data_IF_786498755043
#
_entry.id   IF_786498755043
#
_cell.length_a   1.000
_cell.length_b   1.000
_cell.length_c   1.000
_cell.angle_alpha   90.00
_cell.angle_beta   90.00
_cell.angle_gamma   90.00
#
_symmetry.space_group_name_H-M   'P 1'
#
loop_
_entity.id
_entity.type
_entity.pdbx_description
1 polymer ?
#
# COMPACT_ATOMS: atom_id res chain seq x y z
N UNK A 1 -7.97 -24.33 32.62
CA UNK A 1 -7.01 -25.00 32.35
C UNK A 1 -6.14 -25.15 31.29
N UNK A 2 -6.53 -25.07 29.88
CA UNK A 2 -6.06 -24.58 28.69
C UNK A 2 -5.66 -23.50 28.02
N UNK A 3 -5.70 -22.31 28.71
CA UNK A 3 -5.40 -21.18 28.73
C UNK A 3 -4.45 -20.85 29.55
N UNK A 4 -4.46 -21.38 30.49
CA UNK A 4 -3.07 -21.57 31.37
C UNK A 4 -2.03 -21.98 31.18
N UNK A 5 -2.25 -23.44 30.60
CA UNK A 5 -1.26 -24.04 29.72
C UNK A 5 -0.34 -22.89 28.52
N UNK A 6 -1.54 -23.03 27.70
CA UNK A 6 -1.05 -21.94 27.19
C UNK A 6 -0.06 -20.68 26.93
N UNK A 7 -0.46 -20.17 28.04
CA UNK A 7 0.75 -18.82 28.51
C UNK A 7 2.05 -19.50 28.95
N UNK A 8 2.14 -20.36 29.15
CA UNK A 8 3.95 -20.98 29.55
C UNK A 8 4.44 -20.64 27.91
N UNK A 9 3.99 -20.38 26.98
CA UNK A 9 4.65 -19.86 25.55
C UNK A 9 5.40 -18.61 26.18
N UNK A 10 4.97 -17.89 26.73
CA UNK A 10 5.42 -16.54 26.75
C UNK A 10 6.51 -16.48 27.92
N UNK A 11 7.07 -17.79 28.37
CA UNK A 11 8.09 -17.81 29.26
C UNK A 11 9.27 -18.66 28.24
N UNK A 12 9.32 -19.15 27.06
CA UNK A 12 10.15 -19.62 26.03
C UNK A 12 10.80 -18.77 25.39
N UNK A 13 12.09 -18.74 25.53
CA UNK A 13 12.72 -17.65 24.59
C UNK A 13 13.06 -18.22 23.23
N UNK A 14 13.25 -19.55 23.06
CA UNK A 14 14.22 -20.39 22.14
C UNK A 14 12.70 -20.33 20.71
N UNK A 15 12.28 -19.56 20.08
CA UNK A 15 11.75 -19.40 18.38
C UNK A 15 10.84 -20.77 18.31
N UNK A 16 11.92 -21.97 18.55
CA UNK A 16 11.86 -23.61 17.90
C UNK A 16 10.96 -24.25 18.91
N UNK A 17 11.82 -23.98 20.33
CA UNK A 17 11.15 -24.55 21.30
C UNK A 17 9.45 -24.19 21.49
N UNK A 18 9.75 -22.80 21.27
CA UNK A 18 8.28 -22.01 21.25
C UNK A 18 7.16 -22.44 20.25
N UNK A 19 8.07 -22.84 18.97
CA UNK A 19 7.04 -23.58 17.73
C UNK A 19 6.53 -24.74 18.61
N UNK A 20 7.34 -25.46 18.70
CA UNK A 20 7.14 -27.17 19.15
C UNK A 20 6.18 -27.09 20.33
N UNK A 21 6.39 -26.17 20.88
CA UNK A 21 4.90 -25.79 22.14
C UNK A 21 3.79 -25.53 22.07
N UNK A 22 3.48 -24.67 20.97
CA UNK A 22 2.25 -24.35 20.18
C UNK A 22 1.58 -25.23 19.71
N UNK A 23 2.42 -26.02 18.46
CA UNK A 23 1.88 -27.33 18.35
C UNK A 23 1.27 -28.04 19.10
N UNK A 24 2.09 -28.45 20.44
CA UNK A 24 1.60 -29.13 21.21
C UNK A 24 0.43 -28.80 21.96
N UNK A 25 -0.17 -27.08 21.68
CA UNK A 25 -1.24 -27.03 22.61
C UNK A 25 -2.71 -27.00 21.22
N UNK A 26 -2.43 -26.91 20.34
CA UNK A 26 -3.18 -28.08 19.41
C UNK A 26 -3.95 -28.83 19.92
N UNK A 27 -3.71 -29.73 20.49
CA UNK A 27 -4.28 -30.96 21.60
C UNK A 27 -5.16 -30.57 22.65
N UNK A 28 -5.17 -29.16 23.17
CA UNK A 28 -5.94 -28.93 24.37
C UNK A 28 -7.16 -28.34 23.75
N UNK A 29 -7.98 -28.75 24.85
CA UNK A 29 -9.71 -28.61 24.49
C UNK A 29 -9.94 -27.08 24.63
N UNK A 30 -9.38 -26.45 23.57
CA UNK A 30 -10.12 -25.15 23.90
C UNK A 30 -11.31 -24.75 23.10
N UNK A 31 -12.10 -23.87 23.07
CA UNK A 31 -13.36 -23.47 22.44
C UNK A 31 -13.06 -23.62 20.25
N UNK A 32 -13.59 -23.75 19.83
CA UNK A 32 -13.74 -23.94 18.58
C UNK A 32 -12.97 -22.58 17.82
N UNK A 33 -13.46 -21.84 18.25
CA UNK A 33 -12.64 -20.02 18.34
C UNK A 33 -11.39 -19.93 18.43
N UNK A 34 -11.48 -19.91 19.95
CA UNK A 34 -9.97 -20.34 20.48
C UNK A 34 -8.89 -20.91 19.83
N UNK A 35 -9.23 -22.43 19.17
CA UNK A 35 -8.17 -23.49 18.93
C UNK A 35 -8.18 -22.55 17.38
N UNK A 36 -8.70 -21.28 16.45
CA UNK A 36 -8.58 -21.11 15.38
C UNK A 36 -7.36 -20.18 15.52
N UNK A 37 -7.74 -19.07 16.89
CA UNK A 37 -6.21 -17.98 16.89
C UNK A 37 -4.58 -19.11 17.61
N UNK A 38 -5.22 -20.39 18.39
CA UNK A 38 -3.70 -21.14 18.37
C UNK A 38 -2.68 -21.50 17.49
N UNK A 39 -4.07 -22.32 16.61
CA UNK A 39 -3.83 -22.55 14.96
C UNK A 39 -2.75 -21.30 14.19
N UNK A 40 -3.77 -20.43 14.31
CA UNK A 40 -2.81 -19.14 13.42
C UNK A 40 -1.15 -18.80 14.15
N UNK A 41 -1.16 -18.90 15.29
CA UNK A 41 -0.41 -18.00 16.04
C UNK A 41 0.37 -18.95 15.78
N UNK A 42 0.47 -20.66 15.79
CA UNK A 42 1.23 -21.68 15.37
C UNK A 42 1.72 -21.50 13.87
N UNK A 43 0.67 -21.51 13.23
CA UNK A 43 1.08 -21.11 11.64
C UNK A 43 2.23 -19.98 11.14
N UNK A 44 2.24 -19.01 12.21
CA UNK A 44 2.81 -17.74 11.46
C UNK A 44 3.87 -17.76 12.61
N UNK A 45 4.42 -18.48 13.50
CA UNK A 45 5.16 -18.18 13.51
C UNK A 45 6.28 -19.43 13.32
N UNK A 46 5.61 -20.27 12.84
CA UNK A 46 6.35 -21.24 11.53
C UNK A 46 6.97 -20.83 10.98
N UNK A 47 5.95 -20.02 9.99
CA UNK A 47 6.55 -19.08 8.88
C UNK A 47 7.37 -18.00 9.17
N UNK A 48 7.25 -17.29 10.37
CA UNK A 48 8.12 -16.81 10.53
C UNK A 48 9.72 -17.03 10.89
N UNK A 49 9.86 -18.07 11.35
CA UNK A 49 11.43 -19.23 11.56
C UNK A 49 12.06 -19.37 10.19
N UNK A 50 11.01 -19.74 9.14
CA UNK A 50 11.21 -20.39 7.89
C UNK A 50 12.13 -18.64 7.16
N UNK A 51 11.14 -18.17 6.90
CA UNK A 51 11.44 -16.72 6.62
C UNK A 51 13.15 -16.37 7.00
N UNK A 52 13.01 -16.22 8.19
CA UNK A 52 14.37 -15.02 9.12
C UNK A 52 15.27 -16.19 8.36
N UNK A 53 15.13 -17.57 8.84
CA UNK A 53 16.38 -18.25 8.55
C UNK A 53 16.68 -17.98 7.43
N UNK A 54 16.55 -18.14 6.08
CA UNK A 54 16.45 -18.19 4.66
C UNK A 54 16.68 -16.54 4.53
N UNK A 55 16.33 -15.30 5.20
CA UNK A 55 16.79 -13.84 4.92
C UNK A 55 17.86 -13.14 5.65
N UNK A 56 18.36 -14.01 6.63
CA UNK A 56 19.54 -14.30 7.43
C UNK A 56 20.38 -14.89 6.46
N UNK A 57 20.38 -15.54 6.08
CA UNK A 57 21.48 -16.31 5.16
C UNK A 57 21.96 -15.41 3.79
N UNK A 58 20.58 -14.80 3.37
CA UNK A 58 20.75 -14.43 2.32
C UNK A 58 21.54 -12.76 2.37
N UNK A 59 21.14 -12.14 3.81
CA UNK A 59 21.69 -10.77 3.75
C UNK A 59 23.18 -11.47 4.09
N UNK A 60 23.73 -12.08 5.23
CA UNK A 60 25.02 -12.05 5.43
C UNK A 60 26.01 -12.47 3.54
N UNK A 61 24.99 -13.27 2.77
CA UNK A 61 25.48 -13.68 1.36
C UNK A 61 26.27 -12.25 0.75
N UNK A 62 25.30 -11.15 0.92
CA UNK A 62 25.14 -10.10 0.60
C UNK A 62 24.94 -9.91 -0.87
N UNK A 63 24.10 -10.58 -1.32
CA UNK A 63 23.61 -10.44 -2.93
C UNK A 63 22.48 -10.26 -2.98
N UNK A 64 21.66 -9.81 -1.89
CA UNK A 64 20.10 -9.42 -2.31
C UNK A 64 20.37 -7.80 -2.33
N UNK A 65 19.77 -7.57 -3.40
CA UNK A 65 19.96 -6.28 -3.79
C UNK A 65 18.61 -5.12 -2.90
N UNK A 66 17.62 -5.92 -2.64
CA UNK A 66 16.84 -5.09 -1.31
C UNK A 66 17.30 -5.37 0.04
N UNK A 67 17.94 -5.81 0.33
CA UNK A 67 18.60 -6.08 1.53
C UNK A 67 20.14 -5.05 2.11
N UNK A 68 20.27 -5.12 1.10
CA UNK A 68 21.56 -3.65 0.66
C UNK A 68 21.09 -2.55 0.95
N UNK A 69 19.62 -1.92 -0.27
CA UNK A 69 19.45 -0.99 -0.15
C UNK A 69 18.54 -0.56 0.88
N UNK A 70 18.10 -1.18 1.61
CA UNK A 70 17.00 -1.39 2.86
C UNK A 70 17.36 -2.52 3.63
N UNK A 71 18.72 -2.31 4.70
CA UNK A 71 19.15 -3.03 5.59
C UNK A 71 17.34 -3.30 6.68
N UNK A 72 17.46 -4.74 7.19
CA UNK A 72 16.76 -5.55 7.83
C UNK A 72 17.00 -5.04 9.39
N UNK A 73 15.83 -4.13 9.38
CA UNK A 73 16.42 -3.37 11.27
C UNK A 73 16.04 -4.71 12.07
N UNK A 74 15.04 -5.44 12.14
CA UNK A 74 14.65 -6.90 13.28
C UNK A 74 14.18 -7.93 12.32
N UNK A 75 14.33 -8.55 13.48
CA UNK A 75 13.79 -10.33 13.49
C UNK A 75 12.16 -9.81 12.74
N UNK A 76 12.18 -10.53 11.93
CA UNK A 76 10.32 -10.76 12.00
C UNK A 76 9.99 -12.21 12.85
N UNK A 77 10.29 -12.49 13.82
CA UNK A 77 10.16 -13.64 14.83
C UNK A 77 8.96 -13.09 15.83
N UNK A 78 8.24 -13.22 15.95
CA UNK A 78 6.70 -13.14 16.77
C UNK A 78 6.39 -11.71 17.01
N UNK A 79 6.47 -11.20 15.47
CA UNK A 79 6.19 -10.02 15.38
C UNK A 79 4.28 -10.36 14.48
N UNK A 80 3.15 -9.60 14.91
CA UNK A 80 2.27 -9.53 14.57
C UNK A 80 2.07 -9.66 13.33
N UNK A 81 1.16 -10.16 13.10
CA UNK A 81 0.56 -10.80 11.57
C UNK A 81 0.54 -9.79 10.59
N UNK A 82 -0.20 -8.54 11.10
CA UNK A 82 0.49 -7.27 9.78
C UNK A 82 1.13 -6.82 9.35
N UNK A 83 2.52 -7.07 10.77
CA UNK A 83 3.71 -6.58 10.61
C UNK A 83 4.45 -7.52 9.99
N UNK A 84 3.97 -8.81 9.60
CA UNK A 84 4.56 -9.82 9.16
C UNK A 84 4.44 -9.86 7.55
N UNK A 85 3.15 -9.83 7.23
CA UNK A 85 2.62 -9.06 5.87
C UNK A 85 3.24 -7.47 5.50
N UNK A 86 3.74 -6.66 6.14
CA UNK A 86 3.92 -5.29 5.97
C UNK A 86 5.59 -6.08 5.51
N UNK A 87 6.41 -6.88 6.24
CA UNK A 87 7.65 -7.30 6.03
C UNK A 87 7.91 -7.85 4.48
N UNK A 88 6.84 -9.14 4.30
CA UNK A 88 6.64 -9.64 2.96
C UNK A 88 6.23 -8.84 1.76
N UNK A 89 5.38 -7.82 1.68
CA UNK A 89 5.19 -6.72 0.96
C UNK A 89 6.24 -6.01 0.73
N UNK A 90 7.40 -5.59 1.69
CA UNK A 90 8.59 -5.21 1.48
C UNK A 90 9.11 -5.72 0.91
N UNK A 91 9.95 -7.03 1.06
CA UNK A 91 11.23 -7.23 1.19
C UNK A 91 10.76 -8.56 -0.39
N UNK A 92 9.48 -9.03 -0.12
CA UNK A 92 9.45 -9.91 -0.82
C UNK A 92 7.95 -9.92 -1.90
N UNK A 93 7.69 -9.01 -2.52
CA UNK A 93 6.30 -8.46 -3.32
C UNK A 93 6.40 -9.39 -4.27
N UNK A 94 7.46 -9.59 -4.76
CA UNK A 94 6.75 -10.42 -6.56
C UNK A 94 7.20 -11.95 -6.36
N UNK A 95 7.43 -12.30 -4.77
CA UNK A 95 7.70 -13.75 -4.88
C UNK A 95 6.40 -14.29 -5.11
N UNK A 96 7.01 -15.89 -6.27
CA UNK A 96 5.53 -16.81 -6.10
C UNK A 96 4.49 -16.97 -4.95
N UNK A 97 3.18 -17.17 -5.34
CA UNK A 97 2.27 -17.77 -4.21
C UNK A 97 2.25 -19.00 -3.66
N UNK A 98 3.32 -19.62 -3.74
CA UNK A 98 3.96 -21.40 -3.32
C UNK A 98 5.00 -20.96 -2.24
N UNK A 99 5.73 -19.72 -2.20
CA UNK A 99 6.78 -19.45 -0.94
C UNK A 99 5.88 -18.55 0.33
N UNK A 100 6.91 -19.07 1.76
CA UNK A 100 5.90 -19.03 2.93
C UNK A 100 6.16 -17.48 2.78
N UNK A 101 7.37 -16.26 2.39
CA UNK A 101 7.62 -14.95 2.26
C UNK A 101 6.52 -14.32 1.37
N UNK A 102 5.51 -15.21 0.44
CA UNK A 102 4.82 -14.39 -0.56
C UNK A 102 3.72 -13.31 -0.13
N UNK A 103 3.44 -12.37 0.12
CA UNK A 103 2.46 -11.65 0.58
C UNK A 103 1.25 -12.12 0.34
N UNK A 104 0.69 -12.68 -1.16
CA UNK A 104 -0.42 -13.41 -1.31
C UNK A 104 -0.30 -14.65 -0.18
N UNK A 105 0.55 -15.63 -0.47
CA UNK A 105 0.30 -17.01 0.43
C UNK A 105 0.11 -16.05 1.72
N UNK A 106 0.58 -15.04 2.29
CA UNK A 106 -0.03 -14.97 3.75
C UNK A 106 -1.21 -14.40 3.71
N UNK A 107 -1.57 -13.43 2.41
CA UNK A 107 -3.05 -13.58 2.91
C UNK A 107 -4.24 -14.23 2.83
N UNK A 108 -3.40 -15.44 1.80
CA UNK A 108 -4.78 -16.61 1.47
C UNK A 108 -5.01 -17.37 3.04
N UNK A 109 -3.46 -17.59 3.65
CA UNK A 109 -3.10 -19.04 4.73
C UNK A 109 -4.06 -18.09 5.99
N UNK A 110 -4.29 -16.59 6.42
CA UNK A 110 -4.44 -15.91 7.74
C UNK A 110 -6.07 -15.24 6.90
N UNK A 111 -6.68 -15.83 5.86
CA UNK A 111 -7.81 -14.87 5.42
C UNK A 111 -7.84 -13.50 5.66
N UNK A 112 -6.67 -12.96 5.32
CA UNK A 112 -6.70 -11.32 5.26
C UNK A 112 -7.68 -10.55 4.35
N UNK A 113 -8.42 -10.09 4.79
CA UNK A 113 -9.54 -9.19 3.96
C UNK A 113 -8.72 -8.59 2.94
N UNK A 114 -9.41 -8.25 1.89
CA UNK A 114 -8.63 -7.50 0.48
C UNK A 114 -8.77 -5.96 1.03
N UNK A 115 -9.06 -5.25 1.88
CA UNK A 115 -8.43 -3.90 2.29
C UNK A 115 -7.31 -3.86 3.44
N UNK A 116 -7.47 -4.62 4.27
CA UNK A 116 -6.18 -5.24 5.07
C UNK A 116 -4.98 -5.05 4.39
N UNK A 117 -5.13 -6.21 3.19
CA UNK A 117 -4.08 -6.54 2.68
C UNK A 117 -3.71 -5.60 1.73
N UNK A 118 -4.84 -4.66 0.91
CA UNK A 118 -4.45 -3.45 0.21
C UNK A 118 -3.53 -2.56 0.75
N UNK A 119 -4.23 -2.00 2.08
CA UNK A 119 -4.02 -1.06 2.77
C UNK A 119 -2.20 -1.20 3.35
N UNK A 120 -1.73 -2.68 3.14
CA UNK A 120 -0.51 -3.35 4.16
C UNK A 120 0.25 -3.05 2.68
N UNK A 121 -0.12 -3.45 1.59
CA UNK A 121 0.66 -3.24 0.58
C UNK A 121 1.11 -1.87 0.17
N UNK A 122 -0.07 -1.17 -0.03
CA UNK A 122 0.53 0.42 -0.68
C UNK A 122 1.21 0.89 0.51
N UNK A 123 1.24 0.50 1.57
CA UNK A 123 2.19 1.61 2.54
C UNK A 123 3.82 0.53 2.35
N UNK A 124 3.73 -0.83 1.83
CA UNK A 124 4.59 -0.95 1.65
C UNK A 124 5.54 -0.75 0.46
N UNK A 125 4.81 -0.35 -0.51
CA UNK A 125 5.00 -0.02 -2.08
C UNK A 125 5.62 1.22 -2.17
N UNK A 126 4.48 1.84 -1.62
CA UNK A 126 4.99 3.18 -1.70
C UNK A 126 6.21 3.91 -0.48
N UNK A 127 6.66 3.25 0.35
CA UNK A 127 7.83 3.46 1.09
C UNK A 127 9.03 2.77 0.37
N UNK A 128 8.99 2.11 -0.19
CA UNK A 128 9.88 1.76 -1.80
C UNK A 128 10.02 2.52 -2.62
N UNK A 129 9.09 3.73 -2.75
CA UNK A 129 9.13 4.31 -3.78
C UNK A 129 9.09 3.34 -5.06
N UNK A 130 8.02 2.26 -5.00
CA UNK A 130 7.97 1.18 -6.26
C UNK A 130 6.72 1.56 -7.04
N UNK A 131 6.58 2.95 -7.56
CA UNK A 131 5.73 3.26 -8.31
C UNK A 131 4.88 2.37 -9.15
N UNK A 132 5.76 1.58 -10.07
CA UNK A 132 4.75 0.77 -10.95
C UNK A 132 3.89 -0.18 -9.97
N UNK A 133 4.79 -0.66 -8.93
CA UNK A 133 4.03 -1.90 -8.12
C UNK A 133 2.67 -1.23 -7.34
N UNK A 134 2.59 0.25 -6.68
CA UNK A 134 2.10 1.28 -6.03
C UNK A 134 0.69 0.83 -7.44
N UNK A 135 0.83 1.66 -8.68
CA UNK A 135 -0.29 1.40 -9.30
C UNK A 135 -0.91 0.28 -9.57
N UNK A 136 0.27 -1.15 -10.10
CA UNK A 136 -0.37 -2.34 -10.17
C UNK A 136 -1.55 -3.10 -9.13
N UNK A 137 -1.57 -2.55 -8.00
CA UNK A 137 -2.39 -2.62 -6.70
C UNK A 137 -3.65 -2.16 -7.27
N UNK A 138 -3.80 -1.12 -8.15
CA UNK A 138 -5.44 -0.40 -8.80
C UNK A 138 -5.81 -1.20 -9.98
N UNK A 139 -5.48 -1.85 -10.41
CA UNK A 139 -5.39 -2.47 -12.07
C UNK A 139 -6.22 -4.08 -11.71
N UNK A 140 -7.16 -4.29 -11.56
CA UNK A 140 -8.01 -5.48 -11.79
C UNK A 140 -8.09 -5.71 -12.82
N UNK A 141 -7.75 -7.19 -13.62
CA UNK A 141 -8.10 -7.60 -14.98
C UNK A 141 -9.58 -7.12 -15.15
N UNK A 142 -9.85 -6.32 -15.79
CA UNK A 142 -11.56 -6.53 -16.37
C UNK A 142 -11.21 -7.19 -18.14
N UNK A 143 -11.92 -8.38 -17.86
CA UNK A 143 -12.22 -8.67 -19.09
C UNK A 143 -12.41 -8.47 -20.17
N UNK A 144 -12.74 -6.89 -20.31
CA UNK A 144 -13.36 -6.23 -21.41
C UNK A 144 -12.29 -5.47 -21.65
N UNK A 145 -11.15 -5.32 -21.58
CA UNK A 145 -10.18 -4.39 -21.94
C UNK A 145 -10.50 -2.71 -21.49
N UNK A 146 -11.39 -2.33 -20.68
CA UNK A 146 -11.91 -1.33 -19.72
C UNK A 146 -10.94 -1.23 -18.11
N UNK A 147 -9.48 -1.04 -18.11
CA UNK A 147 -9.45 -0.54 -16.54
C UNK A 147 -9.69 0.23 -16.16
N UNK A 148 -10.53 0.60 -15.57
CA UNK A 148 -10.81 1.36 -14.04
C UNK A 148 -10.15 1.44 -13.09
N UNK A 149 -9.13 2.03 -12.68
CA UNK A 149 -8.92 1.72 -11.33
C UNK A 149 -9.92 1.77 -9.82
N UNK A 150 -9.60 0.76 -9.22
CA UNK A 150 -10.35 0.63 -7.94
C UNK A 150 -9.59 0.29 -6.71
N UNK A 151 -10.19 1.04 -5.75
CA UNK A 151 -9.23 1.11 -4.20
C UNK A 151 -10.48 0.34 -3.20
N UNK A 152 -10.17 -0.07 -2.23
CA UNK A 152 -11.22 0.02 -1.25
C UNK A 152 -11.03 0.94 -0.16
N UNK A 153 -9.94 1.53 -0.43
CA UNK A 153 -9.76 2.77 0.24
C UNK A 153 -10.04 4.43 -0.44
N UNK A 154 -10.69 5.76 0.02
CA UNK A 154 -10.77 6.69 -1.12
C UNK A 154 -9.77 7.03 -1.43
N UNK A 155 -9.93 7.64 -2.98
CA UNK A 155 -8.43 8.39 -3.27
C UNK A 155 -7.68 9.20 -2.62
N UNK A 156 -8.49 9.90 -2.03
CA UNK A 156 -8.15 11.11 -1.24
C UNK A 156 -7.34 10.40 -0.01
N UNK A 157 -7.57 9.04 0.44
CA UNK A 157 -6.89 8.39 1.68
C UNK A 157 -5.19 8.14 0.80
N UNK A 158 -5.79 7.78 -0.14
CA UNK A 158 -4.28 7.42 -1.22
C UNK A 158 -3.34 8.17 -1.69
N UNK A 159 -4.07 9.38 -1.70
CA UNK A 159 -2.93 10.41 -1.79
C UNK A 159 -2.65 11.15 -1.36
N UNK A 160 -2.91 10.69 0.52
CA UNK A 160 -2.42 11.05 1.45
C UNK A 160 -0.62 10.01 1.46
N UNK A 161 -1.16 8.67 1.64
CA UNK A 161 -0.78 7.51 2.11
C UNK A 161 0.90 8.17 0.86
N UNK A 162 0.42 8.37 0.19
CA UNK A 162 1.37 8.81 -1.41
C UNK A 162 2.36 9.66 -1.20
N UNK A 163 1.74 10.90 -0.61
CA UNK A 163 2.35 11.99 -0.36
C UNK A 163 3.26 12.00 1.01
N UNK A 164 2.48 11.35 2.26
CA UNK A 164 3.57 11.00 3.00
C UNK A 164 4.77 10.19 2.64
N UNK A 165 4.70 9.66 1.68
CA UNK A 165 6.15 9.05 1.48
C UNK A 165 6.76 9.34 0.29
N UNK A 166 6.53 10.73 -0.25
CA UNK A 166 7.23 12.04 -1.18
C UNK A 166 6.97 11.10 -2.63
N UNK A 167 5.85 10.46 -2.82
CA UNK A 167 5.22 10.52 -3.90
C UNK A 167 5.47 11.70 -4.83
N UNK A 168 6.26 12.01 -6.27
CA UNK A 168 6.32 12.28 -7.02
C UNK A 168 5.01 13.32 -7.94
N UNK A 169 5.18 14.81 -7.94
CA UNK A 169 3.79 15.02 -8.61
C UNK A 169 3.09 14.39 -9.34
N UNK A 170 3.68 14.10 -10.39
CA UNK A 170 3.10 12.88 -11.62
C UNK A 170 2.63 12.21 -11.09
N UNK A 171 3.06 11.29 -9.84
CA UNK A 171 2.60 10.12 -9.60
C UNK A 171 0.78 10.50 -8.73
N UNK A 172 1.08 11.49 -8.01
CA UNK A 172 0.36 11.89 -7.09
C UNK A 172 -1.34 12.72 -7.75
N UNK A 173 -1.10 13.12 -9.14
CA UNK A 173 -1.69 13.88 -10.18
C UNK A 173 -2.78 12.63 -10.35
N UNK A 174 -1.93 11.36 -11.25
CA UNK A 174 -2.58 10.33 -11.62
C UNK A 174 -4.17 9.82 -10.37
N UNK A 175 -4.03 10.00 -9.05
CA UNK A 175 -4.58 9.92 -8.46
C UNK A 175 -5.49 10.55 -7.67
N UNK A 176 -5.23 12.48 -8.06
CA UNK A 176 -6.25 13.12 -7.22
C UNK A 176 -7.04 13.19 -8.89
N UNK A 177 -6.46 12.87 -9.92
CA UNK A 177 -7.34 12.45 -10.67
C UNK A 177 -8.95 12.16 -10.68
N UNK A 178 -8.54 10.47 -10.08
CA UNK A 178 -9.53 9.83 -9.19
C UNK A 178 -10.60 10.21 -8.04
N UNK A 179 -10.49 11.27 -8.02
CA UNK A 179 -11.14 12.14 -6.91
C UNK A 179 -12.65 12.88 -7.50
N UNK A 180 -13.64 12.18 -7.23
CA UNK A 180 -15.18 12.23 -7.85
C UNK A 180 -15.50 13.99 -7.49
N UNK A 181 -15.03 14.29 -5.89
CA UNK A 181 -15.93 15.53 -5.93
C UNK A 181 -14.70 16.50 -6.62
N UNK A 182 -15.25 17.45 -6.87
CA UNK A 182 -14.50 18.36 -7.52
C UNK A 182 -14.06 19.80 -7.07
N UNK A 183 -14.38 19.77 -5.94
CA UNK A 183 -13.72 20.96 -4.83
C UNK A 183 -12.92 20.53 -3.75
N UNK A 184 -12.59 18.83 -3.56
CA UNK A 184 -12.03 18.26 -2.82
C UNK A 184 -10.76 18.40 -4.35
N UNK A 185 -11.16 17.65 -5.13
CA UNK A 185 -10.20 17.37 -6.06
C UNK A 185 -9.62 18.82 -6.72
N UNK A 186 -10.02 19.76 -6.72
CA UNK A 186 -9.20 21.03 -6.92
C UNK A 186 -8.35 21.72 -5.71
N UNK A 187 -8.97 21.40 -4.67
CA UNK A 187 -8.27 21.75 -3.03
C UNK A 187 -6.66 20.87 -2.85
N UNK A 188 -6.79 19.64 -3.28
CA UNK A 188 -5.71 18.64 -3.17
C UNK A 188 -4.78 19.13 -4.37
N UNK A 189 -5.30 19.16 -5.69
CA UNK A 189 -4.59 19.31 -6.45
C UNK A 189 -3.66 20.66 -6.27
N UNK A 190 -4.33 21.57 -5.72
CA UNK A 190 -3.73 23.28 -5.53
C UNK A 190 -2.78 22.70 -4.65
N UNK A 191 -2.90 22.38 -3.18
CA UNK A 191 -2.12 22.34 -2.33
C UNK A 191 -0.76 21.50 -2.99
N UNK A 192 -0.61 20.08 -3.86
CA UNK A 192 -0.08 19.30 -4.42
C UNK A 192 0.82 19.88 -5.41
N UNK A 193 0.49 20.95 -5.94
CA UNK A 193 1.16 21.51 -7.39
C UNK A 193 0.37 21.06 -8.53
N UNK A 194 -0.44 19.94 -8.30
CA UNK A 194 -1.06 19.29 -9.22
C UNK A 194 -1.71 20.07 -10.37
N UNK A 195 -0.96 21.11 -11.01
CA UNK A 195 -1.70 21.96 -12.07
C UNK A 195 -2.27 21.92 -12.84
N UNK A 196 -2.49 20.36 -13.80
CA UNK A 196 -2.77 19.96 -14.96
C UNK A 196 -4.25 19.56 -14.54
N UNK A 197 -4.42 19.22 -13.25
CA UNK A 197 -5.56 18.67 -12.68
C UNK A 197 -6.38 19.71 -12.15
N UNK A 198 -6.20 20.60 -11.67
CA UNK A 198 -6.58 22.25 -11.47
C UNK A 198 -7.28 22.76 -12.73
N UNK A 199 -6.53 23.47 -14.07
CA UNK A 199 -6.72 23.62 -15.04
C UNK A 199 -7.47 22.78 -15.73
N UNK A 200 -7.55 21.84 -15.33
CA UNK A 200 -8.04 20.94 -16.28
C UNK A 200 -10.00 20.54 -16.03
N UNK A 201 -10.07 20.63 -14.77
CA UNK A 201 -10.83 20.79 -13.75
C UNK A 201 -12.06 21.86 -13.89
N UNK A 202 -10.93 23.14 -14.00
CA UNK A 202 -11.58 24.41 -14.32
C UNK A 202 -12.32 24.25 -15.25
N UNK A 203 -11.54 24.03 -16.23
CA UNK A 203 -12.15 23.52 -18.13
C UNK A 203 -13.25 22.94 -18.39
N UNK A 204 -13.26 21.85 -17.43
CA UNK A 204 -14.44 20.76 -17.55
C UNK A 204 -16.11 21.31 -16.66
N UNK A 205 -16.06 22.44 -15.87
CA UNK A 205 -16.43 22.59 -15.02
C UNK A 205 -17.42 24.09 -15.75
N UNK A 206 -16.50 24.29 -16.58
CA UNK A 206 -16.70 26.00 -17.44
C UNK A 206 -16.49 26.75 -17.51
N UNK A 207 -15.44 27.16 -15.65
CA UNK A 207 -15.54 28.48 -15.18
C UNK A 207 -14.41 29.12 -15.29
N UNK A 208 -14.35 30.12 -16.49
CA UNK A 208 -13.70 30.94 -17.06
C UNK A 208 -12.72 31.52 -15.85
N UNK A 209 -13.96 32.31 -14.50
CA UNK A 209 -13.16 33.19 -13.90
C UNK A 209 -12.46 32.67 -12.90
N UNK A 210 -12.40 31.33 -12.20
CA UNK A 210 -11.64 30.48 -11.57
C UNK A 210 -9.93 30.42 -12.58
N UNK A 211 -10.29 29.71 -13.58
CA UNK A 211 -9.03 29.57 -14.16
C UNK A 211 -8.31 30.70 -15.10
N UNK A 212 -8.73 32.05 -15.02
CA UNK A 212 -8.18 32.97 -14.66
C UNK A 212 -7.62 33.70 -13.50
N UNK A 213 -8.07 33.70 -12.33
CA UNK A 213 -7.60 33.73 -10.94
C UNK A 213 -6.41 32.82 -10.39
N UNK A 214 -6.73 31.13 -11.28
CA UNK A 214 -5.58 30.12 -11.32
C UNK A 214 -4.24 30.85 -12.05
N UNK A 215 -4.26 31.43 -13.09
CA UNK A 215 -3.42 32.08 -14.14
C UNK A 215 -2.36 32.96 -13.29
N UNK A 216 -2.79 33.80 -12.59
CA UNK A 216 -2.13 34.41 -11.58
C UNK A 216 -1.59 33.77 -10.48
N UNK A 217 -1.60 32.50 -10.23
CA UNK A 217 -0.91 31.52 -8.63
C UNK A 217 -0.26 30.78 -9.61
N UNK A 218 0.41 30.50 -11.10
CA UNK A 218 1.51 29.95 -11.68
C UNK A 218 2.33 30.40 -11.65
N UNK A 219 3.21 30.18 -11.48
CA UNK A 219 4.70 31.08 -12.62
C UNK A 219 4.75 31.46 -14.09
N UNK A 220 5.09 32.72 -13.63
CA UNK A 220 5.37 33.89 -15.40
C UNK A 220 6.03 32.49 -16.51
N UNK A 221 5.79 32.33 -17.81
CA UNK A 221 6.43 31.60 -18.28
C UNK A 221 6.18 30.16 -18.39
N UNK A 222 5.77 29.18 -17.58
CA UNK A 222 5.26 28.68 -17.22
C UNK A 222 4.90 27.51 -17.94
N UNK A 223 4.51 26.26 -18.27
CA UNK A 223 3.86 25.43 -18.96
C UNK A 223 2.45 25.35 -18.58
N UNK A 224 2.58 25.48 -17.09
CA UNK A 224 0.83 25.47 -16.84
C UNK A 224 0.28 27.01 -16.96
N UNK A 225 0.83 27.88 -17.03
CA UNK A 225 0.68 29.33 -17.52
C UNK A 225 -0.11 29.24 -19.16
N UNK A 226 0.69 28.92 -20.14
CA UNK A 226 0.37 28.41 -21.51
C UNK A 226 -0.70 27.50 -21.39
N UNK A 227 -0.49 26.61 -20.83
CA UNK A 227 -1.75 25.86 -21.22
C UNK A 227 -3.19 26.56 -20.86
N UNK A 228 -3.13 27.47 -19.69
CA UNK A 228 -4.45 28.19 -19.57
C UNK A 228 -4.73 29.25 -20.42
N UNK A 229 -3.70 29.91 -21.03
CA UNK A 229 -3.63 30.95 -22.14
C UNK A 229 -4.51 30.23 -23.38
N UNK A 230 -4.01 28.89 -23.67
CA UNK A 230 -4.27 28.45 -24.79
C UNK A 230 -6.02 28.26 -24.68
N UNK A 231 -6.40 27.38 -23.81
CA UNK A 231 -7.85 27.51 -23.35
C UNK A 231 -8.64 28.80 -23.14
N UNK A 232 -7.95 29.45 -22.58
CA UNK A 232 -8.51 30.75 -22.67
C UNK A 232 -9.14 31.38 -23.96
N UNK A 233 -8.11 31.49 -24.76
CA UNK A 233 -8.04 31.59 -26.20
C UNK A 233 -8.88 31.02 -27.53
N UNK A 234 -9.20 29.67 -26.86
CA UNK A 234 -9.94 28.49 -27.14
C UNK A 234 -11.59 28.80 -27.36
N UNK A 235 -11.60 29.39 -28.94
CA UNK A 235 -13.67 29.78 -29.34
C UNK A 235 -14.17 28.88 -28.83
N UNK A 236 -13.58 27.61 -29.18
CA UNK A 236 -14.38 26.27 -28.86
C UNK A 236 -15.11 26.11 -27.68
N UNK A 237 -14.93 26.55 -26.57
CA UNK A 237 -14.83 26.66 -25.35
C UNK A 237 -16.37 27.38 -25.03
N UNK A 238 -17.61 26.67 -24.49
CA UNK A 238 -18.36 27.40 -24.24
C UNK A 238 -18.67 27.71 -22.71
N UNK A 239 -18.10 28.89 -21.95
CA UNK A 239 -17.81 29.14 -20.69
C UNK A 239 -19.02 29.54 -20.22
N UNK A 240 -19.70 29.05 -18.98
CA UNK A 240 -20.93 29.26 -17.97
C UNK A 240 -20.60 30.79 -17.65
N UNK A 241 -20.02 31.58 -17.96
CA UNK A 241 -20.01 33.32 -17.73
C UNK A 241 -21.80 33.63 -16.75
#
# INVERSE_FOLDING_TARGET
MALLQYNEHLSLTDENKKRDFLKSCLSLPFSAEDSIHIQDHYTLLERQIIVEAADRHAERGGKVEIFQRFPRKASILNMPLITTLYYCCFYHYGEPEGTFSSPLNVRQTFKISEKQYFVTALAARAKLKAWSDVDALFTGRNWFGFTRKKSPLSFQRVVDILQRNSAPTQVLQDYVALIDDAELRISLAQKLKCHDIVINTFRDMKDRQMLLAYRGKVEPGSAPERKIDDLLNNQQIRWKN
#
